data_IF_114876483736
#
_entry.id   IF_114876483736
#
_cell.length_a   1.000
_cell.length_b   1.000
_cell.length_c   1.000
_cell.angle_alpha   90.00
_cell.angle_beta   90.00
_cell.angle_gamma   90.00
#
_symmetry.space_group_name_H-M   'P 1'
#
loop_
_entity.id
_entity.type
_entity.pdbx_description
1 polymer ?
#
# COMPACT_ATOMS: atom_id res chain seq x y z
N UNK A 1 2.98 -14.92 -7.33
CA UNK A 1 4.54 -15.51 -7.74
C UNK A 1 5.80 -14.95 -7.03
N UNK A 2 6.20 -13.95 -7.05
CA UNK A 2 7.08 -13.13 -6.28
C UNK A 2 6.47 -13.24 -4.67
N UNK A 3 5.39 -12.25 -4.27
CA UNK A 3 4.79 -12.11 -3.03
C UNK A 3 4.94 -13.48 -2.57
N UNK A 4 4.26 -14.66 -2.85
CA UNK A 4 3.90 -15.94 -2.13
C UNK A 4 5.55 -16.75 -1.66
N UNK A 5 6.71 -16.48 -2.95
CA UNK A 5 8.00 -16.58 -2.79
C UNK A 5 8.50 -16.11 -1.40
N UNK A 6 8.20 -14.86 -1.60
CA UNK A 6 8.54 -14.14 0.00
C UNK A 6 8.39 -14.40 1.42
N UNK A 7 6.75 -14.40 0.79
CA UNK A 7 5.75 -14.79 2.45
C UNK A 7 6.06 -16.47 2.65
N UNK A 8 6.99 -17.42 1.92
CA UNK A 8 7.19 -18.77 2.39
C UNK A 8 8.23 -18.69 2.58
N UNK A 9 9.61 -17.24 2.94
CA UNK A 9 10.45 -17.33 3.27
C UNK A 9 10.46 -16.35 4.60
N UNK A 10 9.38 -16.02 5.04
CA UNK A 10 9.08 -15.08 6.19
C UNK A 10 9.41 -13.64 5.55
N UNK A 11 9.97 -13.58 4.69
CA UNK A 11 9.59 -11.72 4.00
C UNK A 11 9.30 -10.97 3.58
N UNK A 12 9.69 -9.46 4.64
CA UNK A 12 8.60 -8.61 3.94
C UNK A 12 8.79 -8.27 2.41
N UNK A 13 7.53 -8.09 2.17
CA UNK A 13 7.25 -7.07 0.83
C UNK A 13 6.89 -5.97 0.40
N UNK A 14 7.97 -5.36 -0.23
CA UNK A 14 7.49 -3.87 -0.30
C UNK A 14 6.87 -3.51 -2.03
N UNK A 15 5.35 -3.47 -2.08
CA UNK A 15 4.66 -3.36 -3.12
C UNK A 15 5.01 -1.92 -3.23
N UNK A 16 5.39 -1.62 -4.93
CA UNK A 16 5.38 -0.41 -5.70
C UNK A 16 3.98 -0.43 -6.32
N UNK A 17 3.06 0.79 -6.48
CA UNK A 17 1.69 0.61 -6.83
C UNK A 17 1.85 1.60 -8.31
N UNK A 18 0.80 1.09 -8.97
CA UNK A 18 1.42 1.40 -10.56
C UNK A 18 0.78 2.74 -10.72
N UNK A 19 1.78 3.68 -11.77
CA UNK A 19 1.19 5.00 -11.66
C UNK A 19 1.33 5.28 -13.25
N UNK A 20 0.08 5.69 -13.78
CA UNK A 20 0.09 5.76 -14.99
C UNK A 20 -0.53 7.55 -15.32
N UNK A 21 0.54 7.96 -16.16
CA UNK A 21 0.40 9.15 -16.42
C UNK A 21 0.52 9.17 -18.00
N UNK A 22 0.21 10.25 -18.63
CA UNK A 22 -0.55 10.63 -20.27
C UNK A 22 -0.61 9.28 -20.97
N UNK A 23 -1.85 8.91 -20.82
CA UNK A 23 -1.85 7.49 -21.40
C UNK A 23 -2.73 8.23 -22.34
N UNK A 24 -2.47 8.43 -24.01
CA UNK A 24 -3.34 8.65 -24.81
C UNK A 24 -4.35 7.53 -25.06
N UNK A 25 -5.39 8.57 -25.47
CA UNK A 25 -6.86 7.57 -25.88
C UNK A 25 -7.10 6.90 -27.22
N UNK A 26 -7.46 5.97 -27.27
CA UNK A 26 -7.99 5.22 -28.51
C UNK A 26 -8.43 6.09 -29.48
N UNK A 27 -9.34 6.59 -29.37
CA UNK A 27 -9.75 7.79 -30.29
C UNK A 27 -9.21 8.48 -30.77
N UNK A 28 -8.00 9.69 -29.93
CA UNK A 28 -7.33 10.60 -30.01
C UNK A 28 -6.03 9.94 -31.10
N UNK A 29 -5.37 8.88 -30.53
CA UNK A 29 -4.38 8.10 -31.82
C UNK A 29 -4.99 7.82 -33.11
N UNK A 30 -6.47 7.64 -33.34
CA UNK A 30 -7.16 7.53 -34.67
C UNK A 30 -7.39 9.16 -35.26
N UNK A 31 -7.34 9.71 -34.74
CA UNK A 31 -7.75 10.87 -35.01
C UNK A 31 -6.24 12.02 -35.13
N UNK A 32 -5.10 11.84 -34.95
CA UNK A 32 -3.64 12.17 -35.27
C UNK A 32 -3.61 13.40 -34.37
N UNK A 33 -4.48 13.51 -32.98
CA UNK A 33 -4.65 14.85 -32.15
C UNK A 33 -4.26 13.90 -30.88
N UNK A 34 -3.25 13.56 -30.23
CA UNK A 34 -3.06 13.03 -29.01
C UNK A 34 -4.08 13.79 -27.92
N UNK A 35 -5.12 13.67 -26.94
CA UNK A 35 -5.53 14.08 -26.14
C UNK A 35 -5.03 12.73 -24.53
N UNK A 36 -4.31 13.50 -23.83
CA UNK A 36 -3.64 12.51 -22.44
C UNK A 36 -5.12 12.51 -21.57
N UNK A 37 -5.07 11.45 -21.41
CA UNK A 37 -6.14 11.13 -20.21
C UNK A 37 -5.27 11.91 -18.94
N UNK A 38 -6.05 12.19 -17.55
CA UNK A 38 -5.59 12.65 -16.05
C UNK A 38 -4.44 11.71 -15.68
N UNK A 39 -3.11 11.70 -14.58
CA UNK A 39 -2.62 11.14 -14.63
C UNK A 39 -3.61 9.84 -13.35
N UNK A 40 -3.61 9.40 -13.02
CA UNK A 40 -4.07 7.75 -12.37
C UNK A 40 -3.06 7.17 -11.26
N UNK A 41 -3.29 7.51 -10.10
CA UNK A 41 -2.25 6.82 -9.61
C UNK A 41 -3.58 5.37 -8.66
N UNK A 42 -2.46 4.40 -8.66
CA UNK A 42 -3.07 3.38 -7.82
C UNK A 42 -3.32 3.85 -5.94
N UNK A 43 -4.11 3.26 -5.51
CA UNK A 43 -4.42 3.41 -3.80
C UNK A 43 -4.37 2.30 -3.41
N UNK A 44 -3.56 2.44 -2.06
CA UNK A 44 -3.38 1.13 -1.15
C UNK A 44 -4.51 0.74 -1.35
N UNK A 45 -6.11 0.60 -1.43
CA UNK A 45 -7.18 0.14 -1.24
C UNK A 45 -7.59 -0.89 -2.32
N UNK A 46 -6.99 0.04 -3.41
CA UNK A 46 -7.53 -0.53 -4.61
C UNK A 46 -6.51 -1.71 -4.70
N UNK A 47 -5.04 -1.85 -4.18
CA UNK A 47 -4.00 -2.81 -4.17
C UNK A 47 -4.59 -3.77 -3.33
N UNK A 48 -4.95 -3.46 -2.26
CA UNK A 48 -5.44 -4.36 -1.69
C UNK A 48 -6.72 -5.15 -2.39
N UNK A 49 -7.51 -4.58 -2.71
CA UNK A 49 -8.53 -5.10 -3.30
C UNK A 49 -8.25 -6.29 -4.59
N UNK A 50 -7.04 -5.93 -5.48
CA UNK A 50 -6.88 -6.63 -6.33
C UNK A 50 -5.62 -7.96 -5.49
N UNK A 51 -5.01 -7.81 -4.63
CA UNK A 51 -4.58 -8.56 -4.03
C UNK A 51 -5.49 -10.13 -3.33
N UNK A 52 -6.40 -9.43 -2.50
CA UNK A 52 -7.90 -9.96 -2.19
C UNK A 52 -8.29 -11.06 -3.16
N UNK A 53 -8.92 -10.12 -4.46
CA UNK A 53 -9.24 -10.69 -5.50
C UNK A 53 -8.19 -12.08 -6.24
N UNK A 54 -7.20 -12.20 -6.53
CA UNK A 54 -6.11 -13.21 -6.72
C UNK A 54 -5.92 -14.03 -5.46
N UNK A 55 -6.03 -14.10 -4.41
CA UNK A 55 -5.75 -14.76 -3.19
C UNK A 55 -7.06 -15.39 -3.53
N UNK A 56 -7.94 -14.98 -3.86
CA UNK A 56 -9.57 -15.67 -3.67
C UNK A 56 -9.68 -16.83 -4.62
N UNK A 57 -9.02 -16.59 -5.92
CA UNK A 57 -8.80 -17.20 -7.43
C UNK A 57 -7.52 -18.59 -6.94
N UNK A 58 -6.20 -18.11 -6.34
CA UNK A 58 -5.31 -18.76 -6.29
C UNK A 58 -5.25 -19.77 -4.85
N UNK A 59 -5.70 -19.43 -3.66
CA UNK A 59 -5.62 -19.34 -2.62
C UNK A 59 -3.64 -20.52 -2.25
N UNK A 60 -2.89 -19.23 -2.20
CA UNK A 60 -1.78 -19.70 -2.57
C UNK A 60 -0.70 -19.40 -0.83
N UNK A 61 -2.12 -18.37 -0.07
CA UNK A 61 -1.40 -17.78 1.26
C UNK A 61 -0.96 -16.53 1.03
N UNK A 62 -1.12 -16.08 0.12
CA UNK A 62 -0.07 -15.02 0.06
C UNK A 62 -0.19 -13.71 1.17
N UNK A 63 -1.68 -13.41 0.47
CA UNK A 63 -2.09 -12.26 1.47
C UNK A 63 -4.08 -12.84 1.20
N UNK A 64 -3.92 -12.55 2.75
CA UNK A 64 -5.07 -12.77 3.24
C UNK A 64 -5.93 -11.76 4.00
N UNK A 65 -6.84 -11.79 4.30
CA UNK A 65 -7.60 -10.63 4.95
C UNK A 65 -7.17 -10.11 6.19
N UNK A 66 -6.90 -11.14 6.52
CA UNK A 66 -5.86 -11.01 7.99
C UNK A 66 -4.43 -10.80 8.74
N UNK A 67 -3.79 -10.60 6.69
CA UNK A 67 -2.35 -10.79 6.77
C UNK A 67 -2.02 -9.49 7.41
N UNK A 68 -1.35 -9.08 8.22
CA UNK A 68 -0.95 -7.80 8.34
C UNK A 68 0.24 -7.47 7.35
N UNK A 69 -0.53 -5.89 7.03
CA UNK A 69 0.08 -5.34 5.87
C UNK A 69 -0.15 -3.89 6.72
N UNK A 70 1.02 -2.88 5.83
CA UNK A 70 1.46 -2.23 6.55
C UNK A 70 1.03 -0.49 4.99
N UNK A 71 -0.16 0.40 5.07
CA UNK A 71 -0.64 1.07 3.95
C UNK A 71 0.62 2.51 4.29
N UNK A 72 1.64 2.84 3.40
CA UNK A 72 1.97 4.16 3.76
C UNK A 72 1.75 5.40 2.03
N UNK A 73 1.81 6.41 2.86
CA UNK A 73 1.31 7.19 1.98
C UNK A 73 2.24 8.74 2.32
N UNK A 74 2.15 9.12 0.87
CA UNK A 74 3.18 10.41 1.22
C UNK A 74 4.40 10.77 1.79
N UNK A 75 5.03 9.70 2.15
CA UNK A 75 6.46 9.40 2.61
C UNK A 75 7.26 10.17 2.45
N UNK A 76 7.78 11.59 4.01
CA UNK A 76 8.74 12.25 3.56
C UNK A 76 7.64 13.90 3.35
N UNK A 77 6.40 13.88 2.89
CA UNK A 77 5.83 14.70 3.00
C UNK A 77 4.98 15.07 4.45
N UNK A 78 4.68 16.43 5.11
CA UNK A 78 4.31 16.83 6.01
C UNK A 78 3.04 16.33 6.63
N UNK A 79 2.11 16.01 5.03
CA UNK A 79 1.20 15.31 5.41
C UNK A 79 1.33 13.48 5.68
N UNK A 80 2.59 13.01 5.49
CA UNK A 80 2.91 11.28 5.35
C UNK A 80 2.24 10.75 6.35
N UNK A 81 1.67 9.57 5.65
CA UNK A 81 0.32 8.76 6.94
C UNK A 81 0.99 7.03 6.78
N UNK A 82 1.36 7.01 7.48
CA UNK A 82 1.44 5.25 7.97
C UNK A 82 0.85 4.42 8.97
N UNK A 83 -0.13 3.68 8.29
CA UNK A 83 -0.94 2.77 8.75
C UNK A 83 -0.58 1.69 9.00
N UNK A 84 -0.41 0.36 10.24
CA UNK A 84 -0.43 -1.09 10.38
C UNK A 84 -1.75 -1.41 10.23
N UNK A 85 -1.63 -2.68 10.27
CA UNK A 85 -3.10 -3.52 10.23
C UNK A 85 -3.21 -5.04 9.61
N UNK A 86 -4.29 -5.61 9.56
CA UNK A 86 -4.91 -6.56 8.99
C UNK A 86 -5.24 -5.65 7.15
N UNK A 87 -5.13 -6.44 6.23
CA UNK A 87 -5.77 -6.23 4.97
C UNK A 87 -7.19 -5.72 5.04
N UNK A 88 -7.92 -5.92 5.74
CA UNK A 88 -9.34 -5.93 5.73
C UNK A 88 -9.35 -4.45 6.54
N UNK A 89 -8.91 -4.22 7.83
CA UNK A 89 -8.72 -2.65 8.53
C UNK A 89 -8.09 -1.60 7.77
N UNK A 90 -7.30 -1.93 6.77
CA UNK A 90 -6.54 -1.10 5.38
C UNK A 90 -7.81 -0.62 4.85
N UNK A 91 -8.27 -1.21 4.59
CA UNK A 91 -9.37 -1.25 3.10
C UNK A 91 -10.44 -0.52 3.56
N UNK A 92 -11.01 -0.20 5.05
CA UNK A 92 -11.46 0.89 5.05
C UNK A 92 -10.75 2.72 5.94
N UNK A 93 -9.71 2.34 5.48
CA UNK A 93 -8.64 3.35 5.93
C UNK A 93 -8.20 4.69 4.78
N UNK A 94 -8.16 5.83 5.26
CA UNK A 94 -7.91 6.88 4.10
C UNK A 94 -7.02 7.52 4.16
N UNK A 95 -6.17 6.60 2.98
CA UNK A 95 -4.75 7.30 2.88
C UNK A 95 -4.22 8.59 2.50
N UNK A 96 -5.37 9.59 2.05
CA UNK A 96 -5.64 10.62 1.38
C UNK A 96 -4.88 10.27 0.12
N UNK A 97 -4.07 11.71 -0.68
CA UNK A 97 -3.66 11.85 -1.97
C UNK A 97 -2.51 11.14 -2.19
N UNK A 98 -2.21 10.82 -3.41
CA UNK A 98 -0.73 10.21 -3.52
C UNK A 98 0.61 10.60 -3.46
N UNK A 99 1.39 9.77 -3.13
CA UNK A 99 1.86 8.57 -3.84
C UNK A 99 1.87 7.39 -2.72
N UNK A 100 1.07 6.36 -3.10
CA UNK A 100 0.48 5.06 -1.67
C UNK A 100 1.62 4.22 -1.89
N UNK A 101 2.24 3.43 -1.03
CA UNK A 101 2.89 1.88 -1.26
C UNK A 101 2.32 0.95 -0.24
N UNK A 102 2.74 -0.49 -0.73
CA UNK A 102 1.83 -1.18 0.09
C UNK A 102 2.66 -1.98 0.38
N UNK A 103 3.42 -2.50 2.38
CA UNK A 103 4.12 -3.62 2.35
C UNK A 103 3.13 -4.40 3.15
N UNK A 104 3.87 -5.68 2.73
CA UNK A 104 2.82 -7.08 3.17
C UNK A 104 4.06 -7.93 4.05
N UNK A 105 3.62 -7.55 5.20
CA UNK A 105 4.62 -8.09 6.23
C UNK A 105 4.77 -9.56 6.57
N UNK A 106 5.92 -10.18 6.35
CA UNK A 106 6.36 -11.52 6.49
C UNK A 106 6.03 -12.29 7.99
N UNK A 107 7.77 -12.59 8.26
CA UNK A 107 7.69 -13.09 9.79
C UNK A 107 7.86 -12.24 10.39
N UNK A 108 7.55 -11.51 11.53
CA UNK A 108 7.85 -10.06 12.23
C UNK A 108 8.57 -10.25 13.70
N UNK A 109 9.40 -9.66 13.85
CA UNK A 109 10.40 -9.92 15.29
C UNK A 109 9.46 -9.21 16.24
N UNK A 110 9.22 -9.79 17.49
CA UNK A 110 8.52 -9.32 18.42
C UNK A 110 8.50 -7.59 18.66
N UNK A 111 9.78 -7.03 18.51
CA UNK A 111 10.51 -5.38 18.60
C UNK A 111 9.60 -4.81 17.23
N UNK A 112 9.58 -5.19 16.20
CA UNK A 112 8.81 -5.00 14.74
C UNK A 112 7.49 -4.46 15.13
N UNK A 113 6.95 -5.78 15.87
CA UNK A 113 5.45 -5.65 16.47
C UNK A 113 4.97 -4.44 17.42
N UNK A 114 6.04 -4.37 18.50
CA UNK A 114 5.61 -3.51 19.04
C UNK A 114 5.90 -2.37 18.64
N UNK A 115 7.09 -1.48 17.25
CA UNK A 115 6.96 -0.48 16.67
C UNK A 115 5.90 -0.37 16.02
N UNK A 116 4.97 -1.13 15.11
CA UNK A 116 3.43 -1.44 14.15
C UNK A 116 2.44 -0.89 15.40
N UNK A 117 2.59 -1.69 16.54
CA UNK A 117 0.92 -1.46 17.10
C UNK A 117 1.36 0.65 17.43
N UNK A 118 2.43 1.12 17.33
CA UNK A 118 2.07 3.00 17.28
C UNK A 118 1.32 3.52 16.12
N UNK A 119 1.62 2.53 15.10
CA UNK A 119 0.67 3.04 13.58
C UNK A 119 -0.62 2.08 13.61
N UNK A 120 -0.78 1.47 14.63
CA UNK A 120 -2.35 0.38 14.23
C UNK A 120 -3.65 0.87 13.66
N UNK A 121 -4.51 0.54 12.70
CA UNK A 121 -5.76 1.36 12.07
C UNK A 121 -6.40 1.67 13.35
N UNK A 122 -6.80 0.52 14.40
CA UNK A 122 -7.38 0.80 15.37
C UNK A 122 -7.07 1.86 16.48
N UNK A 123 -5.78 2.18 16.69
CA UNK A 123 -5.62 3.49 17.11
C UNK A 123 -5.34 4.68 16.57
N UNK A 124 -7.20 5.80 16.75
CA UNK A 124 -7.46 6.67 16.28
C UNK A 124 -6.21 7.31 16.60
N UNK A 125 -5.35 7.77 17.33
CA UNK A 125 -4.37 8.83 18.00
C UNK A 125 -3.52 9.52 17.90
N UNK A 126 -3.38 10.48 16.45
CA UNK A 126 -2.09 11.28 16.65
C UNK A 126 -0.51 10.12 15.68
N UNK A 127 -0.29 10.93 15.14
CA UNK A 127 1.50 10.30 14.90
C UNK A 127 1.85 11.36 15.79
N UNK A 128 2.53 10.27 16.74
CA UNK A 128 3.81 10.92 17.85
C UNK A 128 5.19 11.07 16.63
N UNK A 129 5.11 11.28 15.82
CA UNK A 129 6.56 12.35 14.71
C UNK A 129 6.93 12.52 16.31
N UNK A 130 8.23 12.06 16.34
CA UNK A 130 9.44 12.52 17.20
C UNK A 130 10.20 13.59 16.58
N UNK A 131 10.45 14.94 17.60
CA UNK A 131 10.74 15.98 16.91
C UNK A 131 12.17 15.58 16.35
N UNK A 132 12.86 15.94 15.04
CA UNK A 132 14.06 15.49 14.65
C UNK A 132 15.14 16.30 15.37
N UNK A 133 15.44 15.50 15.79
CA UNK A 133 16.87 16.16 17.01
C UNK A 133 17.49 17.06 16.11
N UNK A 134 17.68 18.06 15.85
CA UNK A 134 18.70 19.03 15.18
C UNK A 134 19.99 19.04 15.93
N UNK A 135 21.45 18.10 15.59
CA UNK A 135 22.25 18.94 15.54
C UNK A 135 23.33 19.61 14.30
#
# INVERSE_FOLDING_TARGET
DRLVSNRRCGLHTLCLLDIKVKEPTLDSLARGKPVYMPPRFMTVNTALEQLLEIEASRQEGACTAESLCIGVARIGCADQRIVAGSARELLAVDFGAPLHSLVIVGDAHPLELELLEGFSASASGAPSTEPAQSQ
#
